data_IF_902671543735
#
_entry.id   IF_902671543735
#
_cell.length_a   1.000
_cell.length_b   1.000
_cell.length_c   1.000
_cell.angle_alpha   90.00
_cell.angle_beta   90.00
_cell.angle_gamma   90.00
#
_symmetry.space_group_name_H-M   'P 1'
#
loop_
_entity.id
_entity.type
_entity.pdbx_description
1 polymer ?
#
# COMPACT_ATOMS: atom_id res chain seq x y z
N UNK A 1 28.46 -70.04 -31.71
CA UNK A 1 28.95 -68.89 -30.81
C UNK A 1 28.87 -67.82 -30.84
N UNK A 2 28.09 -67.11 -30.38
CA UNK A 2 27.41 -65.51 -30.79
C UNK A 2 26.27 -65.46 -30.02
N UNK A 3 27.31 -64.95 -28.65
CA UNK A 3 26.41 -64.50 -27.63
C UNK A 3 27.61 -63.45 -27.04
N UNK A 4 28.28 -62.33 -27.47
CA UNK A 4 28.96 -61.45 -26.60
C UNK A 4 29.12 -60.24 -27.42
N UNK A 5 28.19 -59.72 -28.36
CA UNK A 5 27.95 -58.42 -28.87
C UNK A 5 27.08 -57.19 -28.44
N UNK A 6 26.35 -58.00 -27.61
CA UNK A 6 24.65 -57.30 -27.15
C UNK A 6 25.18 -56.49 -25.80
N UNK A 7 26.40 -56.33 -24.99
CA UNK A 7 25.88 -56.05 -23.82
C UNK A 7 27.11 -54.87 -23.64
N UNK A 8 28.12 -54.44 -24.62
CA UNK A 8 28.53 -53.14 -24.73
C UNK A 8 27.72 -51.89 -25.12
N UNK A 9 26.65 -51.83 -25.61
CA UNK A 9 26.20 -51.13 -26.17
C UNK A 9 25.08 -50.36 -24.83
N UNK A 10 24.31 -51.18 -23.82
CA UNK A 10 23.81 -50.41 -23.10
C UNK A 10 24.32 -49.46 -21.98
N UNK A 11 25.51 -49.36 -22.18
CA UNK A 11 26.33 -48.98 -20.36
C UNK A 11 26.49 -47.49 -21.01
N UNK A 12 26.68 -47.14 -22.50
CA UNK A 12 27.12 -46.04 -22.93
C UNK A 12 25.87 -44.93 -22.79
N UNK A 13 24.63 -45.43 -22.73
CA UNK A 13 23.44 -44.68 -22.71
C UNK A 13 23.11 -43.94 -21.37
N UNK A 14 23.91 -43.97 -20.08
CA UNK A 14 23.03 -43.65 -18.42
C UNK A 14 24.05 -42.58 -18.00
N UNK A 15 25.22 -42.35 -18.82
CA UNK A 15 26.08 -40.90 -18.38
C UNK A 15 25.88 -39.46 -19.43
N UNK A 16 24.49 -39.63 -19.65
CA UNK A 16 24.20 -38.34 -20.45
C UNK A 16 22.49 -37.57 -19.97
N UNK A 17 22.50 -38.41 -18.26
CA UNK A 17 21.34 -38.09 -17.62
C UNK A 17 21.82 -37.22 -16.44
N UNK A 18 22.83 -36.72 -15.58
CA UNK A 18 23.77 -36.20 -14.95
C UNK A 18 24.27 -34.88 -15.32
N UNK A 19 23.56 -34.31 -16.18
CA UNK A 19 24.61 -32.97 -16.82
C UNK A 19 23.65 -31.56 -16.37
N UNK A 20 22.06 -31.93 -16.40
CA UNK A 20 21.34 -30.64 -16.39
C UNK A 20 21.04 -30.45 -15.15
N UNK A 21 22.68 -29.93 -13.92
CA UNK A 21 21.56 -28.96 -12.92
C UNK A 21 21.35 -27.77 -14.63
N UNK A 22 20.01 -27.85 -14.31
CA UNK A 22 18.93 -26.94 -14.65
C UNK A 22 19.30 -25.66 -13.69
N UNK A 23 20.74 -24.94 -14.09
CA UNK A 23 20.57 -23.25 -13.18
C UNK A 23 19.50 -22.86 -13.51
N UNK A 24 18.50 -23.27 -12.58
CA UNK A 24 17.12 -22.07 -12.07
C UNK A 24 17.34 -20.63 -12.38
N UNK A 25 17.33 -20.21 -14.11
CA UNK A 25 17.71 -18.49 -13.84
C UNK A 25 16.55 -18.23 -12.95
N UNK A 26 17.58 -17.22 -11.91
CA UNK A 26 17.15 -16.06 -11.43
C UNK A 26 16.23 -15.42 -12.05
N UNK A 27 14.73 -15.28 -11.32
CA UNK A 27 13.69 -14.73 -11.76
C UNK A 27 14.20 -13.11 -12.55
N UNK A 28 13.99 -12.14 -13.31
CA UNK A 28 14.54 -10.85 -12.89
C UNK A 28 14.17 -10.25 -12.70
N UNK A 29 14.87 -9.05 -12.19
CA UNK A 29 14.02 -7.92 -11.52
C UNK A 29 12.47 -7.88 -11.40
N UNK A 30 11.85 -7.40 -13.11
CA UNK A 30 10.81 -7.33 -13.38
C UNK A 30 9.51 -8.62 -12.64
N UNK A 31 10.40 -9.76 -12.96
CA UNK A 31 9.38 -11.54 -13.23
C UNK A 31 9.49 -11.21 -11.44
N UNK A 32 10.55 -11.06 -11.49
CA UNK A 32 9.97 -11.25 -9.54
C UNK A 32 9.21 -9.93 -8.85
N UNK A 33 9.09 -8.79 -9.06
CA UNK A 33 8.37 -7.87 -8.97
C UNK A 33 7.18 -8.26 -9.09
N UNK A 34 6.83 -8.45 -10.44
CA UNK A 34 4.88 -9.85 -10.59
C UNK A 34 4.91 -10.62 -9.65
N UNK A 35 5.92 -11.21 -9.65
CA UNK A 35 5.87 -12.66 -8.86
C UNK A 35 5.21 -12.55 -7.89
N UNK A 36 5.85 -11.15 -6.86
CA UNK A 36 5.41 -10.97 -5.66
C UNK A 36 4.53 -9.95 -5.49
N UNK A 37 4.42 -9.12 -6.36
CA UNK A 37 2.96 -8.78 -6.39
C UNK A 37 1.61 -9.65 -6.40
N UNK A 38 1.83 -10.74 -7.36
CA UNK A 38 0.81 -11.60 -7.23
C UNK A 38 0.78 -12.44 -6.12
N UNK A 39 1.76 -12.42 -5.13
CA UNK A 39 1.91 -13.53 -4.17
C UNK A 39 0.73 -12.35 -3.14
N UNK A 40 1.12 -11.15 -2.89
CA UNK A 40 0.47 -10.48 -1.62
C UNK A 40 -1.00 -9.99 -2.43
N UNK A 41 -1.03 -10.26 -3.28
CA UNK A 41 -2.73 -10.58 -3.75
C UNK A 41 -3.24 -11.90 -2.88
N UNK A 42 -2.53 -12.62 -3.00
CA UNK A 42 -3.07 -13.82 -2.30
C UNK A 42 -2.77 -14.68 -0.94
N UNK A 43 -2.02 -13.40 -0.32
CA UNK A 43 -1.79 -13.74 1.17
C UNK A 43 -3.17 -13.67 1.63
N UNK A 44 -3.94 -13.40 1.55
CA UNK A 44 -5.30 -13.36 2.39
C UNK A 44 -5.22 -12.60 3.94
N UNK A 45 -4.33 -12.48 4.67
CA UNK A 45 -3.87 -11.34 5.66
C UNK A 45 -2.83 -11.40 5.87
N UNK A 46 -2.27 -10.05 6.60
CA UNK A 46 -1.14 -9.85 6.58
C UNK A 46 -0.79 -8.24 8.09
N UNK A 47 0.36 -8.44 8.74
CA UNK A 47 0.50 -7.27 9.56
C UNK A 47 1.26 -6.07 8.86
N UNK A 48 0.59 -4.99 9.53
CA UNK A 48 1.40 -3.65 8.33
C UNK A 48 1.84 -2.86 9.14
N UNK A 49 3.16 -2.48 9.32
CA UNK A 49 3.79 -1.07 10.52
C UNK A 49 4.19 -0.39 9.70
N UNK A 50 4.38 0.36 9.80
CA UNK A 50 4.99 1.98 8.86
C UNK A 50 4.56 3.12 9.89
N UNK A 51 5.91 3.97 8.90
CA UNK A 51 5.77 5.71 9.11
C UNK A 51 5.92 6.37 7.74
N UNK A 52 5.54 7.32 7.53
CA UNK A 52 5.24 7.93 6.62
C UNK A 52 5.37 9.57 6.86
N UNK A 53 5.47 10.34 5.95
CA UNK A 53 5.66 11.62 5.95
C UNK A 53 4.59 12.55 4.87
N UNK A 54 3.69 13.38 5.25
CA UNK A 54 3.55 14.39 3.86
C UNK A 54 3.73 15.42 4.07
N UNK A 55 4.58 16.18 3.07
CA UNK A 55 5.10 17.47 3.06
C UNK A 55 4.06 18.28 2.36
N UNK A 56 3.93 19.80 2.71
CA UNK A 56 3.49 20.35 1.41
C UNK A 56 3.88 21.97 1.42
N UNK A 57 4.33 21.93 0.78
CA UNK A 57 5.37 23.35 0.05
C UNK A 57 4.81 24.27 -0.88
N UNK A 58 4.38 25.24 0.01
CA UNK A 58 3.87 26.60 -0.80
C UNK A 58 4.62 27.80 -0.20
N UNK A 59 3.11 29.10 0.05
CA UNK A 59 3.91 29.93 0.86
C UNK A 59 3.88 29.62 1.91
N UNK A 60 3.73 28.64 2.81
CA UNK A 60 4.15 27.89 3.78
C UNK A 60 4.56 26.31 3.63
N UNK A 61 5.58 25.98 4.21
CA UNK A 61 5.78 24.76 4.22
C UNK A 61 5.69 23.67 5.45
N UNK A 62 5.02 22.93 5.74
CA UNK A 62 4.60 22.12 6.74
C UNK A 62 4.94 20.72 5.92
N UNK A 63 5.41 19.84 7.36
CA UNK A 63 5.62 18.25 7.20
C UNK A 63 5.02 17.88 8.44
N UNK A 64 4.07 16.54 8.15
CA UNK A 64 3.27 15.87 8.98
C UNK A 64 3.84 14.35 8.71
N UNK A 65 4.43 13.95 9.88
CA UNK A 65 4.80 12.36 10.08
C UNK A 65 3.82 11.86 10.81
N UNK A 66 3.60 10.79 9.99
CA UNK A 66 2.50 9.73 9.87
C UNK A 66 3.14 8.10 11.05
N UNK A 67 2.85 7.56 11.40
CA UNK A 67 2.87 6.22 12.16
C UNK A 67 1.82 5.61 11.44
N UNK A 68 1.53 4.30 11.21
CA UNK A 68 0.33 3.16 10.91
C UNK A 68 0.71 1.69 11.41
N UNK A 69 -0.19 1.19 11.98
CA UNK A 69 -0.10 -0.24 12.41
C UNK A 69 -1.32 -0.75 12.43
N UNK A 70 -0.89 -1.86 11.94
CA UNK A 70 -2.56 -2.73 11.93
C UNK A 70 -2.37 -4.08 10.88
N UNK A 71 -4.06 -4.57 10.77
CA UNK A 71 -4.22 -6.15 9.90
C UNK A 71 -5.25 -5.61 9.11
N UNK A 72 -4.52 -6.81 7.63
CA UNK A 72 -5.44 -6.59 6.98
C UNK A 72 -6.05 -8.01 6.50
N UNK A 73 -7.10 -8.07 6.05
CA UNK A 73 -7.82 -9.42 5.49
C UNK A 73 -8.08 -8.95 4.26
N UNK A 74 -7.17 -9.47 2.82
CA UNK A 74 -7.99 -9.33 1.53
C UNK A 74 -9.33 -9.92 1.29
N UNK A 75 -10.04 -9.57 0.52
CA UNK A 75 -10.63 -8.44 -0.04
C UNK A 75 -10.92 -7.15 0.31
N UNK A 76 -11.74 -7.38 1.78
CA UNK A 76 -12.36 -6.54 2.20
C UNK A 76 -12.10 -5.60 3.98
N UNK A 77 -11.08 -6.78 4.41
CA UNK A 77 -11.18 -6.17 5.74
C UNK A 77 -9.75 -5.13 6.26
N UNK A 78 -9.74 -4.09 6.87
CA UNK A 78 -8.80 -3.75 7.43
C UNK A 78 -8.80 -3.13 9.13
N UNK A 79 -7.71 -3.29 10.34
CA UNK A 79 -8.09 -2.85 11.16
C UNK A 79 -6.76 -1.62 11.29
N UNK A 80 -6.80 -0.69 11.72
CA UNK A 80 -5.55 -0.04 11.55
C UNK A 80 -5.38 1.44 12.80
N UNK A 81 -4.50 1.75 13.02
CA UNK A 81 -4.29 2.40 13.76
C UNK A 81 -3.01 3.51 13.27
N UNK A 82 -3.68 4.77 13.14
CA UNK A 82 -2.63 6.04 12.40
C UNK A 82 -2.39 6.77 13.51
N UNK A 83 -1.17 7.16 13.78
CA UNK A 83 -0.89 9.07 14.36
C UNK A 83 -0.28 9.97 13.45
N UNK A 84 -0.71 10.85 13.86
CA UNK A 84 0.34 11.78 13.13
C UNK A 84 0.51 12.71 13.68
N UNK A 85 1.67 13.53 13.81
CA UNK A 85 2.16 14.79 14.61
C UNK A 85 2.34 15.85 13.79
N UNK A 86 2.13 16.89 14.55
CA UNK A 86 1.30 17.93 14.09
C UNK A 86 1.45 19.24 15.66
N UNK A 87 2.38 19.89 14.81
CA UNK A 87 2.83 21.31 15.84
C UNK A 87 3.70 20.47 17.03
N UNK A 88 4.22 19.73 17.25
CA UNK A 88 4.10 18.63 18.48
C UNK A 88 2.97 17.91 19.33
N UNK A 89 2.22 17.90 18.78
CA UNK A 89 0.95 17.42 18.97
C UNK A 89 0.15 16.22 18.70
N UNK A 90 0.16 15.10 19.12
CA UNK A 90 -0.04 13.98 18.34
C UNK A 90 -1.27 13.23 18.55
N UNK A 91 -1.86 13.55 17.32
CA UNK A 91 -3.46 12.93 16.84
C UNK A 91 -3.21 11.35 16.67
N UNK A 92 -4.07 10.47 17.14
CA UNK A 92 -4.47 8.73 16.54
C UNK A 92 -5.91 8.95 16.72
N UNK A 93 -5.77 8.16 15.56
CA UNK A 93 -7.24 7.84 14.79
C UNK A 93 -7.04 6.40 14.48
N UNK A 94 -8.24 5.59 15.14
CA UNK A 94 -8.37 4.15 14.94
C UNK A 94 -9.10 4.03 13.88
N UNK A 95 -9.20 2.85 12.39
CA UNK A 95 -10.30 2.84 11.60
C UNK A 95 -10.57 1.64 11.34
N UNK A 96 -11.57 1.40 11.32
CA UNK A 96 -11.84 -0.68 10.96
C UNK A 96 -12.59 -0.24 9.46
N UNK A 97 -12.69 -1.31 8.44
CA UNK A 97 -12.63 -1.71 7.40
C UNK A 97 -13.54 -2.87 7.27
N UNK A 98 -14.70 -3.44 6.93
CA UNK A 98 -15.51 -4.19 7.15
C UNK A 98 -16.90 -3.88 5.55
N UNK A 99 -16.32 -5.22 4.79
CA UNK A 99 -17.53 -5.08 3.41
C UNK A 99 -17.57 -3.88 2.94
N UNK A 100 -17.04 -2.96 2.60
CA UNK A 100 -17.07 -1.51 1.65
C UNK A 100 -17.18 -0.08 2.91
N UNK A 101 -17.73 -0.59 4.28
CA UNK A 101 -18.21 0.53 5.06
C UNK A 101 -16.84 1.21 5.65
N UNK A 102 -16.22 2.00 6.25
CA UNK A 102 -15.21 2.13 6.75
C UNK A 102 -15.39 3.12 8.19
N UNK A 103 -15.47 3.08 9.58
CA UNK A 103 -15.48 3.44 10.86
C UNK A 103 -13.89 3.92 11.24
N UNK A 104 -14.35 5.12 11.65
CA UNK A 104 -13.39 5.95 12.62
C UNK A 104 -13.95 6.21 14.05
N UNK A 105 -12.36 6.21 14.59
CA UNK A 105 -12.81 6.61 15.94
C UNK A 105 -10.80 7.82 16.33
N UNK A 106 -11.76 8.38 16.50
CA UNK A 106 -10.50 9.55 17.16
C UNK A 106 -10.16 9.88 18.16
N UNK A 107 -8.91 10.31 19.00
CA UNK A 107 -8.41 9.94 19.93
C UNK A 107 -9.44 10.93 21.12
N UNK A 108 -9.97 10.35 22.19
CA UNK A 108 -10.74 10.88 22.95
C UNK A 108 -12.43 11.10 22.62
N UNK A 109 -12.50 10.85 21.20
CA UNK A 109 -14.00 9.99 20.88
C UNK A 109 -14.47 9.13 22.34
N UNK A 110 -15.96 9.03 22.28
CA UNK A 110 -16.25 7.64 23.04
C UNK A 110 -16.72 6.95 21.71
N UNK A 111 -17.17 7.25 20.87
CA UNK A 111 -17.95 6.28 19.90
C UNK A 111 -17.43 6.37 18.49
N UNK A 112 -17.65 5.17 17.48
CA UNK A 112 -16.99 4.96 16.15
C UNK A 112 -18.23 5.88 15.82
N UNK A 113 -17.80 6.35 14.60
CA UNK A 113 -18.53 7.00 13.19
C UNK A 113 -18.09 6.42 12.51
N UNK A 114 -19.28 5.90 11.57
CA UNK A 114 -19.36 5.91 10.04
C UNK A 114 -18.69 6.87 8.98
N UNK A 115 -17.67 6.62 8.44
CA UNK A 115 -17.15 7.76 7.59
C UNK A 115 -17.79 7.30 6.08
N UNK A 116 -17.79 8.43 4.61
CA UNK A 116 -17.96 8.15 3.70
C UNK A 116 -17.58 6.60 3.14
N UNK A 117 -18.00 6.19 2.28
CA UNK A 117 -17.88 4.81 1.75
C UNK A 117 -16.51 4.69 0.87
N UNK A 118 -15.28 4.54 1.58
CA UNK A 118 -14.15 4.47 0.84
C UNK A 118 -13.37 3.05 0.56
N UNK A 119 -13.39 2.26 0.26
CA UNK A 119 -12.62 0.73 0.73
C UNK A 119 -11.10 1.35 0.91
N UNK A 120 -10.22 1.31 2.01
CA UNK A 120 -9.31 2.03 2.24
C UNK A 120 -8.12 0.99 2.09
N UNK A 121 -8.46 -0.58 1.97
CA UNK A 121 -7.82 -1.70 2.26
C UNK A 121 -6.83 -1.33 0.30
N UNK A 122 -7.92 -0.79 -0.14
CA UNK A 122 -6.98 -0.65 -1.60
C UNK A 122 -5.99 0.38 -1.90
N UNK A 123 -5.96 1.42 -0.47
CA UNK A 123 -5.45 2.65 -0.44
C UNK A 123 -4.31 2.51 0.77
N UNK A 124 -3.80 1.33 1.40
CA UNK A 124 -3.05 1.08 2.32
C UNK A 124 -2.02 0.30 2.12
N UNK A 125 -3.20 -1.08 1.77
CA UNK A 125 -2.16 -2.27 1.24
C UNK A 125 -1.29 -2.03 -0.38
N UNK A 126 -1.77 -0.55 -0.45
CA UNK A 126 -1.47 -0.31 -2.02
C UNK A 126 -1.56 1.33 -2.06
N UNK A 127 -0.17 2.03 -1.43
CA UNK A 127 -0.75 3.23 -1.06
C UNK A 127 -0.01 4.27 -2.28
N UNK A 128 -0.28 3.06 -3.46
CA UNK A 128 -0.27 4.25 -4.82
C UNK A 128 -1.27 3.68 -5.78
N UNK A 129 -2.28 2.99 -5.09
CA UNK A 129 -2.98 2.37 -6.44
C UNK A 129 -2.84 1.44 -7.38
N UNK A 130 -1.73 0.62 -6.48
CA UNK A 130 -0.57 -0.37 -7.43
C UNK A 130 -0.77 -2.02 -6.23
N UNK A 131 -2.01 -2.23 -5.88
CA UNK A 131 -2.03 -3.71 -5.28
C UNK A 131 -1.84 -4.49 -6.77
N UNK A 132 -2.03 -3.51 -8.19
CA UNK A 132 -0.98 -4.13 -9.12
C UNK A 132 0.23 -3.25 -9.92
N UNK A 133 1.14 -3.64 -9.08
CA UNK A 133 2.60 -3.32 -9.91
C UNK A 133 2.96 -3.59 -11.16
N UNK A 134 1.73 -3.94 -12.13
CA UNK A 134 1.99 -4.02 -13.21
C UNK A 134 2.30 -2.71 -13.92
N UNK A 135 2.37 -1.71 -13.53
CA UNK A 135 2.86 -0.51 -14.01
C UNK A 135 3.97 -0.10 -13.45
N UNK A 136 4.46 -0.54 -13.03
CA UNK A 136 6.30 -0.66 -12.52
C UNK A 136 7.19 -0.39 -13.61
N UNK A 137 7.59 0.78 -13.77
CA UNK A 137 8.83 0.38 -14.92
C UNK A 137 10.24 1.17 -14.32
N UNK A 138 11.42 0.51 -15.20
CA UNK A 138 12.25 0.75 -14.73
C UNK A 138 13.34 -0.11 -13.55
N UNK A 139 12.29 -1.27 -13.37
CA UNK A 139 12.98 -2.16 -11.92
C UNK A 139 14.09 -2.91 -12.57
N UNK A 140 15.05 -2.69 -11.49
CA UNK A 140 16.33 -2.64 -10.97
C UNK A 140 16.39 -3.23 -9.91
N UNK A 141 17.53 -4.69 -9.60
CA UNK A 141 17.82 -4.69 -7.96
C UNK A 141 18.81 -3.70 -8.02
N UNK A 142 18.68 -3.25 -6.53
CA UNK A 142 19.65 -2.66 -6.18
C UNK A 142 20.66 -3.12 -5.04
N UNK A 143 20.59 -4.10 -4.59
CA UNK A 143 21.32 -5.02 -3.40
C UNK A 143 20.63 -6.43 -2.48
N UNK A 144 21.16 -7.08 -2.06
CA UNK A 144 20.42 -8.40 -1.45
C UNK A 144 20.83 -8.63 0.36
N UNK A 145 19.82 -7.59 0.91
CA UNK A 145 20.00 -7.55 2.46
C UNK A 145 19.28 -8.70 3.20
N UNK A 146 19.14 -8.75 4.35
CA UNK A 146 18.48 -9.98 5.39
C UNK A 146 17.43 -8.68 6.10
N UNK A 147 16.42 -8.92 5.89
CA UNK A 147 15.23 -8.05 6.76
C UNK A 147 14.50 -9.27 7.56
N UNK A 148 14.83 -9.25 8.95
CA UNK A 148 14.25 -9.69 10.07
C UNK A 148 14.81 -11.32 9.85
N UNK A 149 15.92 -11.37 9.61
CA UNK A 149 16.90 -12.68 9.56
C UNK A 149 16.47 -13.15 8.30
N UNK A 150 15.92 -12.81 7.41
CA UNK A 150 15.25 -13.27 5.97
C UNK A 150 16.00 -12.85 5.12
N UNK A 151 16.24 -13.76 3.99
CA UNK A 151 17.27 -13.18 2.85
C UNK A 151 16.30 -12.75 1.75
N UNK A 152 16.39 -10.92 1.73
CA UNK A 152 15.62 -10.72 0.51
C UNK A 152 16.39 -9.97 -0.90
N UNK A 153 15.51 -9.63 -1.89
CA UNK A 153 16.36 -8.96 -3.02
C UNK A 153 15.24 -7.78 -2.67
N UNK A 154 16.28 -6.48 -2.82
CA UNK A 154 16.07 -5.14 -2.60
C UNK A 154 15.68 -4.61 -4.44
N UNK A 155 14.62 -4.04 -4.56
CA UNK A 155 14.36 -3.53 -6.14
C UNK A 155 13.62 -2.31 -5.93
N UNK A 156 14.29 -1.37 -6.75
CA UNK A 156 13.82 -0.30 -6.94
C UNK A 156 13.04 0.09 -8.68
N UNK A 157 12.15 0.51 -8.48
CA UNK A 157 10.63 0.63 -9.64
C UNK A 157 10.66 2.54 -9.55
N UNK A 158 9.93 2.91 -10.84
CA UNK A 158 9.48 4.22 -11.47
C UNK A 158 7.89 3.65 -11.96
N UNK A 159 6.99 4.99 -11.50
CA UNK A 159 5.68 4.55 -11.68
C UNK A 159 5.72 5.67 -12.97
N UNK A 160 4.76 5.41 -13.83
CA UNK A 160 4.33 6.16 -14.75
C UNK A 160 3.23 7.42 -14.88
N UNK A 161 4.16 8.62 -14.40
CA UNK A 161 3.37 9.80 -14.36
C UNK A 161 2.34 10.16 -14.30
N UNK A 162 1.78 9.21 -15.65
CA UNK A 162 0.34 9.90 -16.31
C UNK A 162 -0.76 8.74 -15.66
N UNK A 163 -0.36 7.45 -15.73
CA UNK A 163 -1.49 6.52 -14.91
C UNK A 163 -1.67 6.97 -13.86
N UNK A 164 -0.86 6.97 -13.09
CA UNK A 164 -0.90 7.99 -11.16
C UNK A 164 -1.80 8.96 -11.31
N UNK A 165 -1.62 10.31 -12.21
CA UNK A 165 -2.20 11.36 -12.29
C UNK A 165 -3.70 10.72 -12.30
N UNK A 166 -4.31 9.68 -13.57
CA UNK A 166 -5.86 9.49 -13.84
C UNK A 166 -6.11 8.99 -12.60
N UNK A 167 -5.43 7.55 -12.52
CA UNK A 167 -6.51 7.23 -10.71
C UNK A 167 -6.24 7.74 -9.72
N UNK A 168 -5.52 9.07 -9.25
CA UNK A 168 -5.59 9.96 -8.34
C UNK A 168 -7.29 10.56 -8.79
N UNK A 169 -7.08 11.50 -10.09
CA UNK A 169 -8.60 11.99 -10.41
C UNK A 169 -9.47 11.39 -10.54
N UNK A 170 -9.72 9.71 -11.12
CA UNK A 170 -10.75 8.73 -10.46
C UNK A 170 -11.22 8.90 -9.24
N UNK A 171 -10.37 8.72 -8.53
CA UNK A 171 -10.72 8.77 -6.96
C UNK A 171 -11.03 9.74 -6.34
N UNK A 172 -10.61 11.38 -6.56
CA UNK A 172 -11.03 12.61 -6.00
C UNK A 172 -12.61 12.33 -6.92
N UNK A 173 -12.65 12.48 -8.07
CA UNK A 173 -14.38 12.08 -8.74
C UNK A 173 -14.86 11.16 -7.98
N UNK A 174 -14.77 10.01 -7.68
CA UNK A 174 -15.58 9.32 -6.92
C UNK A 174 -16.11 9.69 -5.35
N UNK A 175 -14.88 10.80 -4.87
CA UNK A 175 -15.03 11.30 -3.66
C UNK A 175 -15.87 12.84 -3.65
N UNK A 176 -16.63 13.41 -5.04
CA UNK A 176 -17.31 14.35 -5.02
C UNK A 176 -16.15 15.42 -5.53
N UNK A 177 -15.09 15.28 -5.36
CA UNK A 177 -14.15 16.51 -5.94
C UNK A 177 -13.90 16.75 -7.57
N UNK A 178 -14.07 18.33 -7.82
CA UNK A 178 -13.54 18.22 -9.17
C UNK A 178 -12.90 19.72 -9.16
N UNK A 179 -12.19 19.78 -8.37
CA UNK A 179 -11.43 21.25 -7.92
C UNK A 179 -9.64 21.13 -7.88
N UNK A 180 -9.80 19.69 -7.43
CA UNK A 180 -8.41 19.30 -7.39
C UNK A 180 -7.53 18.73 -9.24
N UNK A 181 -6.35 19.75 -9.21
CA UNK A 181 -5.85 19.55 -10.58
C UNK A 181 -4.45 19.07 -10.06
N UNK A 182 -3.56 17.89 -10.62
CA UNK A 182 -2.46 17.45 -9.86
C UNK A 182 -1.50 17.38 -11.59
N UNK A 183 -0.31 18.43 -11.16
CA UNK A 183 0.66 18.66 -11.85
C UNK A 183 1.84 17.62 -11.83
N UNK A 184 2.62 17.46 -12.81
CA UNK A 184 4.17 17.83 -12.62
C UNK A 184 4.23 16.48 -11.32
N UNK A 185 3.30 15.39 -11.91
CA UNK A 185 3.54 13.89 -10.92
C UNK A 185 4.55 13.16 -10.86
N UNK A 186 5.22 12.93 -9.70
CA UNK A 186 6.42 11.83 -9.89
C UNK A 186 6.06 10.66 -8.88
N UNK A 187 6.61 9.34 -9.33
CA UNK A 187 6.22 8.12 -8.17
C UNK A 187 7.31 7.19 -8.42
N UNK A 188 7.67 6.66 -7.36
CA UNK A 188 9.09 5.36 -7.32
C UNK A 188 8.70 4.88 -6.17
N UNK A 189 9.09 3.58 -6.15
CA UNK A 189 9.35 3.19 -4.87
C UNK A 189 10.69 1.94 -4.80
N UNK A 190 10.58 1.19 -3.68
CA UNK A 190 11.59 0.10 -3.67
C UNK A 190 10.65 -0.93 -2.94
N UNK A 191 11.56 -1.99 -2.89
CA UNK A 191 10.82 -3.40 -2.52
C UNK A 191 11.41 -4.42 -1.88
N UNK A 192 11.58 -4.79 -0.82
CA UNK A 192 12.25 -6.11 -0.34
C UNK A 192 11.37 -7.15 -0.42
N UNK A 193 12.15 -8.37 -1.00
CA UNK A 193 11.13 -9.44 -1.79
C UNK A 193 12.41 -10.66 -0.76
N UNK A 194 11.22 -11.78 -0.44
CA UNK A 194 12.35 -12.88 0.38
C UNK A 194 11.97 -13.61 -0.84
N UNK A 195 13.53 -14.33 -0.18
CA UNK A 195 13.90 -15.32 -1.86
C UNK A 195 13.13 -16.66 -1.39
N UNK A 196 12.60 -16.73 -0.20
CA UNK A 196 12.03 -18.10 0.00
C UNK A 196 10.54 -18.71 -0.67
N UNK A 197 9.64 -17.61 -0.30
CA UNK A 197 8.27 -17.29 -0.83
C UNK A 197 8.06 -16.07 -1.81
N UNK A 198 8.51 -15.37 -2.33
CA UNK A 198 8.51 -14.02 -2.75
C UNK A 198 7.96 -13.45 -2.44
N UNK A 199 7.62 -12.97 -1.03
CA UNK A 199 6.76 -12.07 -0.27
C UNK A 199 7.12 -10.92 -0.46
N UNK A 200 6.87 -9.88 -0.71
CA UNK A 200 6.84 -8.43 -0.02
C UNK A 200 7.25 -8.19 1.50
N UNK A 201 8.21 -8.00 1.66
CA UNK A 201 8.33 -7.87 3.54
C UNK A 201 8.47 -6.21 3.85
N UNK A 202 8.93 -5.53 2.53
CA UNK A 202 9.18 -3.84 2.84
C UNK A 202 8.57 -3.53 1.51
N UNK A 203 8.03 -1.82 1.71
CA UNK A 203 7.80 -1.52 0.18
C UNK A 203 7.90 0.21 1.02
N UNK A 204 9.36 0.87 0.21
CA UNK A 204 9.22 2.13 0.29
C UNK A 204 8.54 2.65 -0.78
N UNK A 205 7.60 3.98 -0.60
CA UNK A 205 6.65 4.49 -1.92
C UNK A 205 7.61 6.06 -1.64
N UNK A 206 7.65 6.71 -2.36
CA UNK A 206 7.78 7.98 -2.85
C UNK A 206 6.97 8.88 -3.93
N UNK A 207 6.03 9.49 -3.47
CA UNK A 207 5.30 10.30 -4.60
C UNK A 207 5.45 11.88 -4.18
N UNK A 208 5.30 12.32 -5.12
CA UNK A 208 5.32 13.95 -5.53
C UNK A 208 4.43 15.16 -6.04
N UNK A 209 3.46 15.57 -6.36
CA UNK A 209 2.72 16.44 -7.61
C UNK A 209 2.70 17.70 -7.14
N UNK A 210 2.40 18.31 -7.60
CA UNK A 210 1.76 20.14 -7.73
C UNK A 210 0.52 20.03 -7.85
N UNK A 211 -0.54 20.82 -6.98
CA UNK A 211 -1.45 21.45 -6.91
C UNK A 211 -1.82 22.67 -7.48
N UNK A 212 -2.78 23.09 -8.18
CA UNK A 212 -2.99 24.56 -8.25
C UNK A 212 -4.66 24.25 -7.82
N UNK A 213 -4.76 25.62 -7.20
CA UNK A 213 -6.07 25.95 -6.60
C UNK A 213 -5.66 26.41 -4.84
N UNK A 214 -6.86 26.80 -4.29
CA UNK A 214 -7.01 27.16 -2.78
C UNK A 214 -7.45 25.47 -2.06
N UNK A 215 -6.06 25.62 -0.92
CA UNK A 215 -6.60 24.00 -0.57
C UNK A 215 -6.84 24.55 0.85
N UNK A 216 -7.70 25.38 1.00
CA UNK A 216 -8.40 26.66 2.41
C UNK A 216 -7.44 26.17 3.67
N UNK A 217 -6.15 26.34 3.48
CA UNK A 217 -5.63 26.15 4.84
C UNK A 217 -5.12 27.52 5.71
N UNK A 218 -5.74 28.83 4.61
CA UNK A 218 -5.17 30.18 4.67
C UNK A 218 -6.60 30.44 6.03
N UNK A 219 -6.07 30.69 7.37
CA UNK A 219 -6.88 31.00 8.19
C UNK A 219 -7.31 32.32 7.78
N UNK A 220 -8.95 32.75 7.32
CA UNK A 220 -9.26 34.05 6.95
C UNK A 220 -8.93 35.32 6.29
N UNK A 221 -8.23 33.96 5.16
CA UNK A 221 -7.61 35.22 4.11
C UNK A 221 -8.47 34.88 2.77
N UNK A 222 -9.01 35.38 2.14
CA UNK A 222 -9.85 35.42 0.69
C UNK A 222 -8.79 34.69 -0.15
N UNK A 223 -9.67 33.62 -0.52
CA UNK A 223 -9.15 31.81 -1.66
C UNK A 223 -8.74 33.16 -2.45
N UNK A 224 -7.23 32.50 -2.91
CA UNK A 224 -6.35 32.94 -3.96
C UNK A 224 -6.54 32.05 -5.12
N UNK A 225 -7.54 31.95 -6.32
CA UNK A 225 -7.52 31.05 -7.15
C UNK A 225 -6.06 30.74 -7.77
N UNK A 226 -4.79 30.99 -7.70
CA UNK A 226 -3.44 31.00 -8.12
C UNK A 226 -2.74 30.80 -7.28
N UNK A 227 -2.96 30.15 -5.73
CA UNK A 227 -1.98 29.82 -5.07
C UNK A 227 -1.43 28.10 -5.55
N UNK A 228 -0.06 28.02 -5.99
CA UNK A 228 0.45 26.80 -6.09
C UNK A 228 1.22 26.39 -5.12
N UNK A 229 0.75 24.91 -4.51
CA UNK A 229 1.37 24.08 -3.78
C UNK A 229 1.99 22.42 -4.36
N UNK A 230 3.28 22.45 -3.47
CA UNK A 230 3.41 21.12 -3.97
C UNK A 230 3.30 19.98 -2.65
N UNK A 231 2.95 19.08 -3.28
CA UNK A 231 2.41 17.82 -2.00
C UNK A 231 3.61 17.12 -2.07
N UNK A 232 4.48 16.72 -1.25
CA UNK A 232 5.46 15.17 -1.50
C UNK A 232 4.73 13.96 -0.46
N UNK A 233 4.57 12.79 -0.21
CA UNK A 233 4.02 11.86 0.42
C UNK A 233 5.01 11.00 -0.16
N UNK A 234 5.33 10.67 1.16
CA UNK A 234 6.30 9.26 1.29
C UNK A 234 5.69 7.78 2.27
N UNK A 235 5.90 6.58 2.55
CA UNK A 235 5.65 5.56 3.23
C UNK A 235 6.65 4.74 3.69
N UNK A 236 7.08 4.14 4.25
CA UNK A 236 8.22 3.08 4.16
C UNK A 236 6.61 2.21 5.20
N UNK A 237 6.97 0.79 4.48
CA UNK A 237 5.83 -0.08 5.14
C UNK A 237 6.29 -1.29 5.31
N UNK A 238 6.63 -2.05 6.76
CA UNK A 238 7.08 -3.73 6.48
C UNK A 238 5.85 -4.00 6.47
N UNK A 239 5.77 -5.40 6.30
CA UNK A 239 4.72 -6.59 6.35
C UNK A 239 5.19 -7.65 7.04
N UNK A 240 4.69 -8.23 8.08
CA UNK A 240 4.77 -9.41 9.07
C UNK A 240 3.26 -10.13 8.79
N UNK A 241 3.38 -11.09 9.45
CA UNK A 241 2.39 -12.40 9.40
C UNK A 241 1.98 -12.77 8.28
N UNK A 242 2.19 -12.57 7.61
CA UNK A 242 1.77 -12.78 6.08
C UNK A 242 0.89 -14.16 6.22
N UNK A 243 -0.31 -14.20 5.84
CA UNK A 243 -1.47 -15.22 5.92
C UNK A 243 -1.36 -15.93 6.77
N UNK A 244 -1.11 -15.75 8.01
CA UNK A 244 -1.62 -15.68 9.45
C UNK A 244 -2.60 -15.91 10.02
N UNK A 245 -3.50 -16.41 10.73
CA UNK A 245 -5.46 -15.74 11.21
C UNK A 245 -4.92 -14.73 12.01
N UNK A 246 -5.89 -13.66 11.92
CA UNK A 246 -5.94 -12.30 12.50
C UNK A 246 -6.81 -12.45 13.47
N UNK A 247 -6.33 -12.48 14.90
CA UNK A 247 -7.24 -12.75 16.15
C UNK A 247 -6.78 -11.26 17.02
N UNK A 248 -7.75 -10.96 17.17
CA UNK A 248 -9.14 -10.77 17.20
C UNK A 248 -9.57 -10.89 15.51
N UNK A 249 -10.57 -11.55 15.01
CA UNK A 249 -10.89 -11.41 13.60
C UNK A 249 -11.34 -10.02 13.61
N UNK A 250 -11.58 -9.39 12.44
CA UNK A 250 -12.00 -7.89 12.19
C UNK A 250 -13.33 -7.99 11.88
N UNK A 251 -13.87 -6.99 12.39
CA UNK A 251 -15.83 -6.95 12.59
C UNK A 251 -16.18 -5.67 12.65
N UNK A 252 -16.89 -5.33 11.96
CA UNK A 252 -17.67 -3.62 12.32
C UNK A 252 -17.74 -3.40 13.63
N UNK A 253 -17.07 -2.13 14.53
CA UNK A 253 -17.55 -1.67 15.63
C UNK A 253 -19.23 -1.55 15.90
N UNK A 254 -19.61 -1.29 17.06
CA UNK A 254 -20.68 -0.87 17.46
C UNK A 254 -20.92 0.32 17.29
N UNK A 255 -21.64 1.13 16.57
CA UNK A 255 -22.05 2.65 16.28
C UNK A 255 -23.71 2.65 17.38
N UNK A 256 -23.45 3.79 17.55
CA UNK A 256 -24.09 4.31 18.60
C UNK A 256 -25.40 5.11 17.21
N UNK A 257 -26.29 4.14 17.44
CA UNK A 257 -27.79 5.10 16.38
C UNK A 257 -27.82 6.79 17.08
N UNK A 258 -27.75 7.78 15.88
CA UNK A 258 -28.10 8.61 16.43
C UNK A 258 -29.88 8.82 17.09
N UNK A 259 -29.36 9.83 18.07
CA UNK A 259 -31.06 9.62 18.55
C UNK A 259 -32.15 9.83 17.86
N UNK A 260 -33.14 9.74 18.19
CA UNK A 260 -34.21 10.25 17.33
C UNK A 260 -34.69 11.37 17.10
N UNK A 261 -34.53 12.52 16.60
CA UNK A 261 -34.67 13.94 16.81
C UNK A 261 -36.04 13.69 17.09
N UNK A 262 -36.21 14.47 18.31
CA UNK A 262 -37.91 14.80 18.74
C UNK A 262 -38.29 15.55 18.24
N UNK A 263 -39.37 15.45 17.53
CA UNK A 263 -40.02 16.30 16.98
C UNK A 263 -40.82 16.63 17.63
N UNK A 264 -40.23 18.18 18.00
CA UNK A 264 -41.43 19.20 18.66
C UNK A 264 -43.18 18.67 18.40
N UNK A 265 -43.67 18.49 19.97
CA UNK A 265 -45.28 18.43 19.83
C UNK A 265 -45.62 19.91 19.31
N UNK A 266 -46.71 20.17 18.44
CA UNK A 266 -47.11 21.20 18.06
C UNK A 266 -48.66 21.45 18.88
N UNK A 267 -48.16 22.41 20.26
CA UNK A 267 -48.83 22.63 20.92
C UNK A 267 -50.23 23.39 19.59
N UNK A 268 -51.48 22.60 20.33
CA UNK A 268 -52.61 23.71 20.10
C UNK A 268 -53.02 24.62 20.57
#
# INVERSE_FOLDING_TARGET
>A
MRLRLAAVLAVAGLLLACGQVATLAEPTPVELLQKANANLKTAKTTHIEGTGSVALKGGMSMTFDMKLSGDAEVPDKARITAQMSILGQNISADSISVGGHTYVKTAGAADWVEGASADPTQGMLDPMGQADLTAATNVTELDRPTVDGKKTRHLSYSVDPQALVDKMLKGMESAGSTAFKPGNATASGEVWIRTDDNQIVRQLVKMGFDIEGDLGLGAGQPASPTAKASLEVSFDLAFSHIGEAIAPAITAPPIVAPAPVRTPIPTR
#
